data_IF_336179356980
#
_entry.id   IF_336179356980
#
_cell.length_a   1.000
_cell.length_b   1.000
_cell.length_c   1.000
_cell.angle_alpha   90.00
_cell.angle_beta   90.00
_cell.angle_gamma   90.00
#
_symmetry.space_group_name_H-M   'P 1'
#
loop_
_entity.id
_entity.type
_entity.pdbx_description
1 polymer ?
#
# COMPACT_ATOMS: atom_id res chain seq x y z
N UNK A 1 -43.61 -4.59 25.75
CA UNK A 1 -43.59 -4.57 24.35
C UNK A 1 -43.02 -5.09 23.35
N UNK A 2 -42.83 -5.47 22.11
CA UNK A 2 -42.30 -6.59 20.97
C UNK A 2 -41.55 -5.71 20.79
N UNK A 3 -40.08 -5.51 21.13
CA UNK A 3 -38.93 -4.78 20.22
C UNK A 3 -39.04 -5.59 18.64
N UNK A 4 -39.24 -4.95 17.69
CA UNK A 4 -39.71 -5.10 16.19
C UNK A 4 -38.35 -5.44 15.81
N UNK A 5 -37.61 -6.85 15.00
CA UNK A 5 -36.50 -7.21 14.44
C UNK A 5 -36.38 -5.98 13.19
N UNK A 6 -36.19 -5.21 13.51
CA UNK A 6 -35.60 -4.18 12.00
C UNK A 6 -34.99 -5.13 11.21
N UNK A 7 -35.30 -5.82 9.97
CA UNK A 7 -35.00 -6.50 8.75
C UNK A 7 -34.18 -5.87 8.44
N UNK A 8 -32.28 -5.77 8.64
CA UNK A 8 -31.37 -5.00 8.28
C UNK A 8 -31.47 -5.56 6.79
N UNK A 9 -31.78 -4.36 5.48
CA UNK A 9 -31.57 -4.76 4.16
C UNK A 9 -30.59 -5.35 3.70
N UNK A 10 -29.92 -5.38 2.58
CA UNK A 10 -29.09 -5.74 1.73
C UNK A 10 -27.95 -5.05 2.11
N UNK A 11 -26.64 -5.45 2.34
CA UNK A 11 -25.75 -4.63 2.31
C UNK A 11 -24.74 -4.90 0.91
N UNK A 12 -24.22 -3.50 0.45
CA UNK A 12 -23.40 -3.48 -1.12
C UNK A 12 -22.05 -3.00 -0.44
N UNK A 13 -21.11 -2.99 -1.63
CA UNK A 13 -19.59 -2.87 -1.31
C UNK A 13 -19.54 -1.65 -2.62
N UNK A 14 -18.77 -0.89 -2.50
CA UNK A 14 -18.08 0.05 -3.40
C UNK A 14 -16.57 -0.10 -2.85
N UNK A 15 -15.86 -0.37 -3.98
CA UNK A 15 -13.91 -0.01 -3.84
C UNK A 15 -13.51 0.50 -4.45
N UNK A 16 -12.96 1.79 -3.70
CA UNK A 16 -12.22 2.65 -4.68
C UNK A 16 -10.56 2.23 -4.44
N UNK A 17 -9.73 2.53 -5.36
CA UNK A 17 -8.21 2.40 -5.45
C UNK A 17 -7.53 3.14 -6.30
N UNK A 18 -6.18 3.67 -5.45
CA UNK A 18 -5.37 4.96 -6.18
C UNK A 18 -3.97 4.39 -5.64
N UNK A 19 -3.37 3.90 -6.57
CA UNK A 19 -1.95 3.69 -6.61
C UNK A 19 -0.99 5.27 -6.39
N UNK A 20 0.14 4.83 -5.65
CA UNK A 20 1.62 5.71 -6.22
C UNK A 20 2.31 4.69 -6.93
N UNK A 21 2.47 5.34 -7.95
CA UNK A 21 3.89 4.47 -9.03
C UNK A 21 5.00 4.72 -7.96
N UNK A 22 5.66 3.37 -8.16
CA UNK A 22 7.14 3.30 -7.40
C UNK A 22 8.34 4.50 -8.29
N UNK A 23 8.36 5.22 -6.92
CA UNK A 23 9.54 6.69 -7.00
C UNK A 23 10.88 5.67 -6.50
N UNK A 24 12.55 6.40 -7.68
CA UNK A 24 13.59 5.84 -7.44
C UNK A 24 14.11 7.31 -6.21
N UNK A 25 14.32 5.73 -5.26
CA UNK A 25 15.31 7.11 -4.15
C UNK A 25 14.03 6.75 -3.09
N UNK A 26 14.44 7.61 -1.64
CA UNK A 26 13.80 8.41 -1.10
C UNK A 26 12.56 9.19 -0.94
N UNK A 27 11.44 9.26 -0.67
CA UNK A 27 10.37 10.41 -1.49
C UNK A 27 11.49 11.29 -0.67
N UNK A 28 11.11 12.41 -1.64
CA UNK A 28 11.51 14.16 -0.86
C UNK A 28 11.15 15.03 -0.14
N UNK A 29 9.60 14.59 -0.47
CA UNK A 29 8.95 15.44 0.60
C UNK A 29 7.27 13.48 0.82
N UNK A 30 6.26 13.81 1.86
CA UNK A 30 5.24 13.06 1.36
C UNK A 30 4.64 13.33 0.27
N UNK A 31 4.12 11.69 0.04
CA UNK A 31 3.06 11.99 -1.06
C UNK A 31 1.83 12.14 -0.88
N UNK A 32 1.31 12.37 -1.75
CA UNK A 32 -0.30 12.43 -1.20
C UNK A 32 -1.30 11.79 -2.45
N UNK A 33 -2.05 11.02 -1.34
CA UNK A 33 -3.03 9.95 -2.30
C UNK A 33 -4.07 10.53 -1.96
N UNK A 34 -4.97 11.31 -3.11
CA UNK A 34 -6.86 11.67 -2.65
C UNK A 34 -7.64 10.30 -2.80
N UNK A 35 -8.72 9.86 -2.09
CA UNK A 35 -9.19 8.89 -2.38
C UNK A 35 -11.06 9.32 -2.32
N UNK A 36 -11.77 9.20 -3.26
CA UNK A 36 -13.02 9.96 -2.89
C UNK A 36 -13.88 9.17 -1.86
N UNK A 37 -14.46 10.48 -1.38
CA UNK A 37 -15.71 10.05 -0.25
C UNK A 37 -16.45 9.20 -0.37
N UNK A 38 -17.45 8.34 0.72
CA UNK A 38 -18.92 7.59 0.34
C UNK A 38 -19.71 9.10 -0.16
N UNK A 39 -20.13 8.99 -1.30
CA UNK A 39 -21.38 9.75 -1.39
C UNK A 39 -22.41 9.34 -0.96
N UNK A 40 -22.87 10.02 -0.27
CA UNK A 40 -24.44 9.46 0.78
C UNK A 40 -25.94 9.63 0.19
N UNK A 41 -25.39 10.06 -1.20
CA UNK A 41 -26.99 9.99 -1.85
C UNK A 41 -27.06 8.10 -2.49
N UNK A 42 -25.87 7.63 -2.18
CA UNK A 42 -25.89 5.65 -2.31
C UNK A 42 -26.44 5.18 -1.43
N UNK A 43 -26.50 5.68 -0.22
CA UNK A 43 -27.24 5.12 0.64
C UNK A 43 -26.87 5.36 2.16
N UNK A 44 -27.10 4.72 3.18
CA UNK A 44 -26.10 4.89 4.47
C UNK A 44 -25.14 4.09 4.75
N UNK A 45 -23.79 4.40 4.72
CA UNK A 45 -22.53 3.96 4.85
C UNK A 45 -22.42 3.05 6.43
N UNK A 46 -22.26 1.70 6.50
CA UNK A 46 -22.23 0.78 7.40
C UNK A 46 -21.06 1.25 8.01
N UNK A 47 -19.64 0.83 7.18
CA UNK A 47 -18.34 1.20 7.61
C UNK A 47 -17.12 0.88 6.46
N UNK A 48 -15.84 0.95 6.44
CA UNK A 48 -15.20 1.60 5.74
C UNK A 48 -13.64 0.40 5.99
N UNK A 49 -13.52 -0.60 5.01
CA UNK A 49 -12.17 -1.14 5.16
C UNK A 49 -11.17 -0.33 4.16
N UNK A 50 -9.88 0.37 4.71
CA UNK A 50 -9.11 0.93 4.22
C UNK A 50 -7.90 -0.63 3.96
N UNK A 51 -7.45 -1.00 2.64
CA UNK A 51 -5.97 -1.71 2.91
C UNK A 51 -5.17 -1.07 2.22
N UNK A 52 -3.99 -0.88 2.78
CA UNK A 52 -2.60 -0.02 2.25
C UNK A 52 -1.60 -1.29 2.06
N UNK A 53 -1.13 -1.21 0.81
CA UNK A 53 -0.34 -2.30 0.08
C UNK A 53 1.19 -1.54 0.04
N UNK A 54 2.01 -1.78 0.38
CA UNK A 54 3.28 -1.09 0.00
C UNK A 54 4.72 -1.53 -0.69
N UNK A 55 4.93 -1.41 -1.70
CA UNK A 55 5.71 -1.87 -2.04
C UNK A 55 7.12 -1.49 -2.91
N UNK A 56 8.44 -2.09 -2.47
CA UNK A 56 9.83 -1.74 -2.30
C UNK A 56 11.03 -2.73 -3.15
N UNK A 57 10.99 -1.87 -3.99
CA UNK A 57 12.01 -2.27 -5.06
C UNK A 57 13.51 -2.20 -4.72
N UNK A 58 14.80 -3.36 -3.99
CA UNK A 58 15.52 -2.66 -4.37
C UNK A 58 16.73 -3.39 -5.15
N UNK A 59 17.72 -2.76 -5.97
CA UNK A 59 18.66 -3.42 -6.64
C UNK A 59 20.05 -2.87 -6.63
N UNK A 60 20.69 -3.75 -5.32
CA UNK A 60 22.22 -3.06 -5.11
C UNK A 60 23.16 -3.88 -5.90
N UNK A 61 24.00 -2.99 -6.14
CA UNK A 61 25.55 -3.57 -6.77
C UNK A 61 26.32 -2.75 -6.03
N UNK A 62 27.25 -4.15 -6.25
CA UNK A 62 28.38 -3.87 -5.35
C UNK A 62 29.65 -4.40 -5.85
N UNK A 63 30.56 -3.54 -5.97
CA UNK A 63 31.57 -4.00 -6.75
C UNK A 63 33.41 -3.74 -5.63
N UNK A 64 33.98 -5.15 -5.55
CA UNK A 64 35.38 -5.51 -4.88
C UNK A 64 36.33 -4.28 -5.42
N UNK A 65 36.91 -3.53 -4.42
CA UNK A 65 37.82 -2.70 -5.23
C UNK A 65 39.04 -3.27 -4.41
N UNK A 66 39.49 -3.94 -3.67
CA UNK A 66 40.17 -4.67 -3.32
C UNK A 66 41.42 -5.55 -4.24
N UNK A 67 42.92 -5.98 -3.84
CA UNK A 67 43.42 -6.59 -4.37
C UNK A 67 42.96 -8.23 -4.81
N UNK A 68 42.41 -8.45 -3.70
CA UNK A 68 41.94 -10.20 -3.40
C UNK A 68 40.50 -10.25 -3.80
N UNK A 69 40.28 -11.25 -3.70
CA UNK A 69 38.92 -11.77 -3.95
C UNK A 69 38.22 -11.52 -2.45
N UNK A 70 36.51 -11.20 -2.37
CA UNK A 70 35.73 -10.56 -1.30
C UNK A 70 34.83 -11.44 -1.55
N UNK A 71 34.21 -11.70 -0.06
CA UNK A 71 32.78 -12.08 0.13
C UNK A 71 32.24 -11.05 0.30
N UNK A 72 30.85 -10.42 -0.68
CA UNK A 72 30.10 -8.91 -0.63
C UNK A 72 28.92 -9.28 0.03
N UNK A 73 28.50 -8.63 0.97
CA UNK A 73 26.77 -8.67 1.96
C UNK A 73 26.50 -7.54 1.06
N UNK A 74 24.75 -7.73 1.34
CA UNK A 74 24.20 -6.22 1.32
C UNK A 74 22.87 -6.39 2.30
N UNK A 75 22.63 -5.44 3.00
CA UNK A 75 21.43 -5.38 3.38
C UNK A 75 20.55 -4.33 3.23
N UNK A 76 19.15 -4.25 3.56
CA UNK A 76 18.49 -3.10 3.12
C UNK A 76 17.39 -2.82 3.81
N UNK A 77 17.21 -1.29 4.45
CA UNK A 77 15.96 -1.37 5.60
C UNK A 77 15.37 -0.32 4.87
N UNK A 78 13.89 -0.47 4.96
CA UNK A 78 12.75 0.60 4.99
C UNK A 78 12.00 0.97 5.60
N UNK A 79 11.28 1.83 5.76
CA UNK A 79 10.50 2.55 6.22
C UNK A 79 9.58 2.76 6.00
N UNK A 80 8.21 2.49 5.94
CA UNK A 80 7.19 3.19 4.97
C UNK A 80 6.10 3.83 6.24
N UNK A 81 5.93 4.91 6.42
CA UNK A 81 4.29 5.42 6.98
C UNK A 81 3.00 6.26 6.26
N UNK A 82 2.12 5.58 6.97
CA UNK A 82 1.01 6.14 6.28
C UNK A 82 0.51 6.74 7.10
N UNK A 83 0.12 8.23 6.75
CA UNK A 83 -0.55 9.18 7.71
C UNK A 83 -2.41 9.17 7.24
N UNK A 84 -3.49 8.42 7.81
CA UNK A 84 -4.76 8.43 6.85
C UNK A 84 -5.25 9.96 7.79
N UNK A 85 -6.09 10.08 6.92
CA UNK A 85 -7.35 11.46 7.24
C UNK A 85 -8.26 11.11 8.50
N UNK A 86 -8.67 11.63 9.28
CA UNK A 86 -8.34 12.71 9.83
C UNK A 86 -7.22 12.49 11.27
N UNK A 87 -6.65 11.24 11.18
CA UNK A 87 -5.88 10.57 11.97
C UNK A 87 -4.89 11.32 12.14
N UNK A 88 -4.08 12.30 13.11
CA UNK A 88 -3.00 13.13 13.31
C UNK A 88 -1.59 12.22 13.51
N UNK A 89 -1.54 10.51 13.61
CA UNK A 89 -0.94 10.10 14.31
C UNK A 89 -0.09 9.19 13.08
N UNK A 90 0.87 9.11 12.55
CA UNK A 90 1.18 8.35 11.49
C UNK A 90 1.17 6.81 11.59
N UNK A 91 0.98 5.84 10.80
CA UNK A 91 0.57 4.36 11.02
C UNK A 91 1.81 4.11 10.71
N UNK A 92 2.76 3.61 11.22
CA UNK A 92 3.91 2.50 10.15
C UNK A 92 3.44 1.71 10.35
N UNK A 93 3.52 1.58 8.54
CA UNK A 93 2.75 0.52 7.45
C UNK A 93 3.80 -0.88 7.48
N UNK A 94 5.09 -0.76 8.24
CA UNK A 94 5.69 -1.95 8.24
C UNK A 94 7.16 -1.34 9.51
N UNK A 95 7.36 -2.11 10.54
CA UNK A 95 8.15 -2.22 11.50
C UNK A 95 9.37 -1.92 9.94
N UNK A 96 10.47 -1.52 10.79
CA UNK A 96 12.08 -1.38 10.09
C UNK A 96 12.15 -2.85 9.55
N UNK A 97 11.90 -3.34 8.22
CA UNK A 97 12.02 -4.87 8.45
C UNK A 97 13.93 -4.63 7.36
N UNK A 98 14.41 -5.66 8.23
CA UNK A 98 15.92 -5.36 7.87
C UNK A 98 16.18 -7.23 7.06
N UNK A 99 16.77 -6.69 5.61
CA UNK A 99 16.15 -7.93 4.43
C UNK A 99 17.64 -7.75 4.25
N UNK A 100 18.01 -8.82 5.28
CA UNK A 100 19.53 -10.07 4.30
C UNK A 100 19.74 -10.48 3.07
N UNK A 101 20.25 -9.52 2.58
CA UNK A 101 20.98 -9.93 0.68
C UNK A 101 21.86 -10.94 0.76
N UNK A 102 21.86 -12.13 -0.17
CA UNK A 102 22.43 -12.98 -0.11
C UNK A 102 24.09 -12.69 0.09
N UNK A 103 25.06 -13.16 0.29
CA UNK A 103 26.33 -12.71 0.28
C UNK A 103 26.98 -13.83 -1.07
N UNK A 104 27.84 -12.95 -1.87
CA UNK A 104 28.12 -13.72 -3.23
C UNK A 104 30.13 -13.52 -2.72
N UNK A 105 30.57 -14.79 -3.23
CA UNK A 105 31.82 -14.38 -3.48
C UNK A 105 32.31 -13.45 -5.07
N UNK A 106 33.09 -12.80 -5.18
CA UNK A 106 33.69 -11.99 -6.28
C UNK A 106 35.14 -11.63 -5.91
N UNK A 107 35.57 -11.86 -7.40
CA UNK A 107 37.00 -11.91 -7.80
C UNK A 107 37.85 -10.39 -7.33
N UNK A 108 39.01 -10.13 -7.14
CA UNK A 108 40.18 -8.76 -7.47
C UNK A 108 39.55 -7.99 -8.04
N UNK A 109 39.83 -6.99 -8.03
CA UNK A 109 38.98 -5.63 -8.57
C UNK A 109 40.17 -5.60 -9.86
N UNK A 110 39.35 -5.33 -11.24
CA UNK A 110 40.18 -5.49 -12.67
C UNK A 110 40.79 -3.91 -12.76
N UNK A 111 40.85 -2.83 -12.12
CA UNK A 111 41.03 -1.67 -12.14
C UNK A 111 40.01 -0.69 -12.99
N UNK A 112 38.86 -1.26 -13.15
CA UNK A 112 37.60 -0.47 -13.65
C UNK A 112 36.53 -0.79 -13.07
N UNK A 113 35.46 0.67 -12.27
CA UNK A 113 34.74 0.66 -11.92
C UNK A 113 33.69 0.75 -12.45
N UNK A 114 32.65 -0.44 -12.85
CA UNK A 114 31.63 -0.58 -14.13
C UNK A 114 30.89 -1.08 -13.60
N UNK A 115 30.71 -1.62 -12.34
CA UNK A 115 29.61 -2.73 -11.90
C UNK A 115 29.40 -3.90 -12.34
N UNK A 116 30.67 -4.79 -12.97
CA UNK A 116 30.05 -5.32 -13.90
C UNK A 116 31.40 -6.56 -14.12
N UNK A 117 31.16 -7.51 -14.61
CA UNK A 117 32.79 -8.55 -14.33
C UNK A 117 32.49 -9.36 -13.34
N UNK A 118 33.69 -10.29 -13.31
CA UNK A 118 33.69 -11.06 -11.95
C UNK A 118 34.27 -10.24 -10.29
N UNK A 119 34.53 -9.30 -10.72
CA UNK A 119 34.92 -8.00 -9.07
C UNK A 119 33.28 -7.74 -8.74
N UNK A 120 32.78 -7.82 -9.34
CA UNK A 120 30.94 -7.36 -9.20
C UNK A 120 29.86 -8.41 -8.50
N UNK A 121 28.62 -7.91 -8.21
CA UNK A 121 27.61 -8.57 -7.39
C UNK A 121 26.68 -7.62 -7.75
N UNK A 122 25.01 -8.00 -8.06
CA UNK A 122 23.89 -7.58 -7.91
C UNK A 122 23.44 -8.25 -6.53
N UNK A 123 22.85 -7.85 -6.03
CA UNK A 123 21.29 -8.00 -4.98
C UNK A 123 20.04 -7.55 -5.04
N UNK A 124 18.66 -8.30 -5.93
CA UNK A 124 17.83 -7.68 -6.05
C UNK A 124 16.86 -8.31 -4.51
N UNK A 125 15.42 -7.40 -4.01
CA UNK A 125 14.91 -7.20 -3.74
C UNK A 125 13.30 -6.95 -3.81
N UNK A 126 12.10 -7.96 -4.09
CA UNK A 126 11.55 -7.43 -4.11
C UNK A 126 10.35 -8.18 -3.31
N UNK A 127 9.36 -7.83 -2.69
CA UNK A 127 8.83 -8.10 -1.36
C UNK A 127 7.66 -8.78 -1.82
N UNK A 128 7.01 -10.22 -1.47
CA UNK A 128 6.12 -10.91 -1.54
C UNK A 128 4.58 -10.13 -0.57
N UNK A 129 4.73 -9.71 0.15
CA UNK A 129 3.90 -9.75 1.31
C UNK A 129 3.79 -8.23 1.44
N UNK A 130 2.57 -7.72 0.58
CA UNK A 130 1.63 -6.78 1.04
C UNK A 130 1.33 -6.98 2.44
N UNK A 131 1.30 -5.53 3.28
CA UNK A 131 0.74 -5.43 4.59
C UNK A 131 -0.86 -5.27 4.30
N UNK A 132 -2.18 -5.44 4.98
CA UNK A 132 -3.33 -4.97 5.57
C UNK A 132 -3.48 -4.37 6.22
N UNK A 133 -3.74 -3.41 6.80
CA UNK A 133 -3.88 -2.53 7.85
C UNK A 133 -5.06 -2.02 7.80
N UNK A 134 -6.15 -2.43 8.53
CA UNK A 134 -7.26 -2.04 8.44
C UNK A 134 -7.59 -1.07 9.52
N UNK A 135 -7.94 0.22 9.27
CA UNK A 135 -8.39 1.13 9.75
C UNK A 135 -9.27 1.92 10.60
N UNK A 136 -10.59 1.55 9.76
CA UNK A 136 -11.48 1.76 10.81
C UNK A 136 -12.85 0.07 10.60
N UNK A 137 -13.48 0.34 11.62
CA UNK A 137 -14.39 -0.74 11.67
C UNK A 137 -15.61 -0.10 12.45
N UNK A 138 -16.62 0.34 12.07
CA UNK A 138 -17.60 1.41 12.54
C UNK A 138 -18.46 0.84 13.48
N UNK A 139 -18.66 -0.85 13.13
CA UNK A 139 -18.95 -1.29 14.02
C UNK A 139 -18.63 -1.54 15.54
N UNK A 140 -17.46 -1.06 15.85
CA UNK A 140 -16.46 -1.49 17.09
C UNK A 140 -16.97 -0.15 17.68
N UNK A 141 -16.68 0.93 17.24
CA UNK A 141 -16.69 2.12 18.35
C UNK A 141 -17.67 3.31 16.89
N UNK A 142 -19.07 3.47 17.41
CA UNK A 142 -19.70 4.55 17.02
C UNK A 142 -19.27 5.57 16.96
N UNK A 143 -18.47 5.76 17.97
CA UNK A 143 -17.83 7.59 18.42
C UNK A 143 -16.28 7.71 18.07
N UNK A 144 -15.84 6.91 16.87
CA UNK A 144 -14.20 7.40 16.40
C UNK A 144 -15.01 8.44 15.31
N UNK A 145 -14.22 9.85 15.71
CA UNK A 145 -13.94 10.97 15.16
C UNK A 145 -13.55 11.00 13.89
N UNK A 146 -12.85 9.70 13.47
CA UNK A 146 -12.61 9.66 11.68
C UNK A 146 -13.94 9.47 11.03
N UNK A 147 -15.01 8.51 11.19
CA UNK A 147 -15.76 7.94 10.27
C UNK A 147 -16.70 9.08 9.49
N UNK A 148 -16.72 10.59 9.92
CA UNK A 148 -17.13 11.59 9.21
C UNK A 148 -16.60 12.05 8.09
N UNK A 149 -14.99 11.30 8.15
CA UNK A 149 -14.42 11.64 6.88
C UNK A 149 -14.41 10.55 6.00
N UNK A 150 -15.13 9.87 6.10
CA UNK A 150 -15.42 9.02 5.16
C UNK A 150 -16.51 8.83 4.15
N UNK A 151 -17.13 10.40 4.58
CA UNK A 151 -18.42 10.74 3.65
C UNK A 151 -18.28 12.24 3.69
N UNK A 152 -19.12 12.17 2.09
CA UNK A 152 -19.08 13.47 1.43
C UNK A 152 -19.10 13.53 0.13
N UNK A 153 -19.02 14.12 -0.61
CA UNK A 153 -18.56 15.05 -2.14
C UNK A 153 -17.62 15.06 -2.74
N UNK A 154 -16.39 15.44 -1.42
CA UNK A 154 -15.26 15.41 -1.56
C UNK A 154 -13.98 14.19 -2.28
N UNK A 155 -13.14 14.76 -1.69
CA UNK A 155 -11.93 13.38 -1.58
C UNK A 155 -10.90 14.22 0.23
N UNK A 156 -10.57 12.89 0.29
CA UNK A 156 -9.32 13.00 1.56
C UNK A 156 -8.36 11.97 1.18
N UNK A 157 -7.06 13.26 2.15
CA UNK A 157 -5.86 12.54 1.58
C UNK A 157 -5.42 11.85 2.39
N UNK A 158 -4.91 10.93 2.09
CA UNK A 158 -3.56 10.19 2.34
C UNK A 158 -2.33 10.37 2.23
N UNK A 159 -1.43 10.82 3.56
CA UNK A 159 -0.25 11.22 3.14
C UNK A 159 1.21 9.66 3.72
N UNK A 160 1.84 9.56 2.28
CA UNK A 160 2.48 8.47 2.53
C UNK A 160 4.18 8.63 2.16
N UNK A 161 5.17 8.52 3.23
CA UNK A 161 6.57 8.66 3.26
C UNK A 161 6.92 7.70 3.31
N UNK A 162 8.47 7.34 2.60
CA UNK A 162 9.14 6.31 2.22
C UNK A 162 10.76 6.59 2.47
N UNK A 163 11.26 5.53 3.16
CA UNK A 163 13.05 5.93 3.20
C UNK A 163 13.17 4.31 2.87
N UNK A 164 14.26 4.36 2.08
CA UNK A 164 15.25 3.35 1.95
C UNK A 164 16.39 3.70 2.01
N UNK A 165 16.91 2.89 2.64
CA UNK A 165 18.20 2.76 3.34
C UNK A 165 19.13 1.70 2.49
N UNK A 166 20.33 1.64 2.54
CA UNK A 166 20.80 0.38 2.41
C UNK A 166 22.55 0.27 2.85
N UNK A 167 22.81 -0.69 3.40
CA UNK A 167 24.85 -1.08 3.37
C UNK A 167 25.13 -2.19 2.89
N UNK A 168 26.09 -1.93 2.30
CA UNK A 168 26.89 -3.25 1.97
C UNK A 168 28.33 -3.29 2.65
N UNK A 169 29.02 -4.51 3.14
CA UNK A 169 29.84 -5.04 3.51
C UNK A 169 30.77 -6.14 2.64
N UNK A 170 31.91 -5.67 2.79
CA UNK A 170 33.14 -6.91 2.74
C UNK A 170 34.09 -7.64 3.59
N UNK A 171 33.99 -8.82 3.06
CA UNK A 171 34.99 -9.83 4.48
C UNK A 171 36.55 -8.98 4.34
N UNK A 172 37.05 -8.21 3.13
CA UNK A 172 38.20 -7.57 2.84
C UNK A 172 38.23 -6.14 3.65
N UNK A 173 37.18 -5.75 3.44
CA UNK A 173 36.99 -4.29 3.72
C UNK A 173 36.92 -3.40 2.16
N UNK A 174 37.44 -3.42 1.20
CA UNK A 174 37.35 -2.45 -0.08
C UNK A 174 36.17 -2.86 -0.54
N UNK A 175 35.22 -2.16 -0.76
CA UNK A 175 33.95 -2.43 -1.58
C UNK A 175 33.40 -0.79 -2.23
N UNK A 176 32.78 -0.81 -3.39
CA UNK A 176 31.99 0.19 -3.41
C UNK A 176 30.46 -0.34 -4.23
N UNK A 177 29.73 0.57 -4.26
CA UNK A 177 28.31 0.24 -4.23
C UNK A 177 27.36 1.38 -4.78
N UNK A 178 26.42 0.48 -5.38
CA UNK A 178 25.16 1.96 -5.87
C UNK A 178 24.08 0.95 -5.39
N UNK A 179 23.12 1.91 -5.00
CA UNK A 179 21.52 0.86 -5.38
C UNK A 179 20.81 2.48 -5.95
N UNK A 180 19.80 1.16 -6.62
CA UNK A 180 18.43 1.65 -7.14
C UNK A 180 17.10 0.83 -6.08
N UNK A 181 16.79 2.09 -5.58
CA UNK A 181 15.95 1.80 -4.47
C UNK A 181 14.45 2.29 -5.24
N UNK A 182 12.97 1.67 -4.84
CA UNK A 182 12.02 2.25 -5.74
C UNK A 182 10.91 1.82 -4.50
N UNK A 183 10.06 2.89 -4.34
CA UNK A 183 9.29 2.67 -3.20
C UNK A 183 7.77 3.32 -4.04
N UNK A 184 6.78 2.61 -4.05
CA UNK A 184 5.51 2.61 -4.50
C UNK A 184 4.29 2.06 -3.40
N UNK A 185 3.00 2.28 -3.40
CA UNK A 185 2.04 2.20 -3.04
C UNK A 185 0.82 2.02 -3.44
N UNK A 186 0.31 1.13 -2.94
CA UNK A 186 -1.36 0.59 -2.97
C UNK A 186 -3.08 1.51 -1.97
N UNK A 187 -3.62 1.82 -2.03
CA UNK A 187 -4.59 2.04 -1.00
C UNK A 187 -5.69 2.43 -1.55
N UNK A 188 -6.38 1.06 -1.17
CA UNK A 188 -7.47 0.40 -1.43
C UNK A 188 -8.84 0.70 0.11
N UNK A 189 -10.09 1.77 -0.52
CA UNK A 189 -10.65 1.81 0.95
C UNK A 189 -12.47 0.89 0.39
N UNK A 190 -12.69 0.17 0.63
CA UNK A 190 -13.63 -0.42 0.20
C UNK A 190 -15.05 -0.14 1.37
N UNK A 191 -15.96 -0.01 0.87
CA UNK A 191 -16.87 0.98 1.78
C UNK A 191 -18.72 0.01 1.44
N UNK A 192 -18.86 -0.44 3.04
CA UNK A 192 -20.17 -0.65 3.25
C UNK A 192 -21.16 -0.10 3.29
N UNK A 193 -21.97 -0.29 2.89
CA UNK A 193 -23.57 0.73 2.91
C UNK A 193 -24.68 0.46 2.48
N UNK A 194 -25.86 -0.03 2.98
CA UNK A 194 -26.87 0.18 2.90
C UNK A 194 -27.87 1.04 1.89
N UNK A 195 -28.62 0.77 0.98
CA UNK A 195 -29.11 1.58 -0.32
C UNK A 195 -30.47 2.42 0.70
N UNK A 196 -30.41 3.67 0.20
CA UNK A 196 -31.68 4.07 0.30
C UNK A 196 -33.01 3.37 0.34
N UNK A 197 -33.91 3.26 0.84
CA UNK A 197 -35.20 2.93 0.89
C UNK A 197 -36.02 3.16 -0.46
N UNK A 198 -35.82 4.12 -1.19
CA UNK A 198 -36.37 4.69 -2.29
C UNK A 198 -35.92 4.25 -3.49
N UNK A 199 -34.62 3.78 -3.60
CA UNK A 199 -33.70 3.76 -4.48
C UNK A 199 -34.49 2.46 -4.76
N UNK A 200 -34.35 1.11 -3.33
CA UNK A 200 -34.78 -0.12 -3.77
C UNK A 200 -36.60 0.00 -4.23
N UNK A 201 -37.30 0.95 -3.78
CA UNK A 201 -38.55 1.11 -4.70
C UNK A 201 -38.74 1.53 -5.82
N UNK A 202 -37.85 2.37 -6.38
CA UNK A 202 -37.68 2.19 -8.20
C UNK A 202 -37.08 1.46 -8.76
N UNK A 203 -36.69 0.39 -8.36
CA UNK A 203 -36.29 -0.97 -9.17
C UNK A 203 -37.69 -1.81 -9.10
N UNK A 204 -38.39 -1.58 -8.03
CA UNK A 204 -39.58 -2.68 -8.35
C UNK A 204 -40.30 -2.72 -9.57
N UNK A 205 -40.65 -1.35 -9.71
CA UNK A 205 -41.68 -1.41 -10.83
C UNK A 205 -41.37 -1.61 -12.73
N UNK A 206 -39.35 -1.59 -12.12
CA UNK A 206 -38.95 -2.08 -13.58
C UNK A 206 -39.24 -3.61 -13.66
N UNK A 207 -38.86 -4.61 -12.73
CA UNK A 207 -38.73 -5.91 -13.07
C UNK A 207 -40.48 -6.16 -13.51
N UNK A 208 -41.29 -5.43 -13.11
CA UNK A 208 -42.84 -5.60 -13.33
C UNK A 208 -43.13 -5.53 -14.82
N UNK A 209 -42.42 -4.44 -15.42
CA UNK A 209 -42.59 -4.57 -16.63
C UNK A 209 -41.86 -5.53 -17.99
N UNK A 210 -40.83 -5.88 -17.58
CA UNK A 210 -40.00 -7.47 -17.68
C UNK A 210 -40.84 -8.55 -17.68
N UNK A 211 -41.30 -8.49 -16.96
CA UNK A 211 -42.19 -9.49 -16.87
C UNK A 211 -43.36 -10.07 -17.60
N UNK A 212 -43.99 -9.14 -18.28
CA UNK A 212 -45.10 -8.87 -19.24
C UNK A 212 -44.88 -8.89 -20.51
N UNK A 213 -43.61 -9.52 -20.86
CA UNK A 213 -43.09 -10.36 -22.39
C UNK A 213 -43.29 -11.89 -22.35
N UNK A 214 -44.32 -12.67 -22.48
CA UNK A 214 -43.87 -13.80 -22.98
C UNK A 214 -44.70 -13.87 -24.37
N UNK A 215 -45.09 -13.68 -25.68
CA UNK A 215 -45.61 -14.04 -26.42
C UNK A 215 -45.62 -15.44 -26.54
N UNK A 216 -46.73 -16.34 -26.80
CA UNK A 216 -47.30 -17.69 -27.43
C UNK A 216 -46.62 -18.21 -28.60
#
# INVERSE_FOLDING_TARGET
>A
MPVGNAQAGPVFTIVETQTLAPIIGNYPAVQIVSIPQFDPSNGTLLFAVVRITANYDALIQAENIGQSSAIISAMSTQTIQVTPPPFVAPMPLNDMQIIPLQSNPVAPFDGVLNFMGPSSTSFTYTPVNPREVLLADVTRDPMDVGFANFIGLGSFDFGINGLGEFTVSSNTGAVSAKANLAIGATIEVEYHYVPEPATLAMLLPGLALIRRRRPR
#
